data_IF_118192554343
#
_entry.id   IF_118192554343
#
_cell.length_a   1.000
_cell.length_b   1.000
_cell.length_c   1.000
_cell.angle_alpha   90.00
_cell.angle_beta   90.00
_cell.angle_gamma   90.00
#
_symmetry.space_group_name_H-M   'P 1'
#
loop_
_entity.id
_entity.type
_entity.pdbx_description
1 polymer ?
#
# COMPACT_ATOMS: atom_id res chain seq x y z
N UNK A 1 -21.26 23.33 -19.14
CA UNK A 1 -20.04 23.99 -20.09
C UNK A 1 -20.81 24.14 -21.53
N UNK A 2 -20.99 25.37 -22.16
CA UNK A 2 -21.23 25.44 -23.20
C UNK A 2 -19.97 25.46 -24.39
N UNK A 3 -20.54 25.75 -25.90
CA UNK A 3 -19.44 25.57 -26.33
C UNK A 3 -18.17 26.87 -26.34
N UNK A 4 -18.68 27.73 -26.15
CA UNK A 4 -17.87 28.89 -25.80
C UNK A 4 -16.75 29.12 -24.53
N UNK A 5 -17.14 28.48 -23.92
CA UNK A 5 -16.30 28.02 -22.25
C UNK A 5 -15.47 27.27 -22.82
N UNK A 6 -15.56 26.01 -23.25
CA UNK A 6 -15.07 24.48 -23.93
C UNK A 6 -13.75 25.24 -24.76
N UNK A 7 -14.02 26.62 -25.67
CA UNK A 7 -13.03 27.02 -26.44
C UNK A 7 -12.47 27.80 -25.94
N UNK A 8 -12.81 28.73 -24.90
CA UNK A 8 -11.55 29.22 -24.04
C UNK A 8 -10.94 28.33 -23.12
N UNK A 9 -11.24 27.50 -22.66
CA UNK A 9 -10.44 26.46 -21.57
C UNK A 9 -9.28 25.62 -22.55
N UNK A 10 -9.33 25.38 -23.79
CA UNK A 10 -8.76 24.97 -25.33
C UNK A 10 -7.83 26.09 -25.22
N UNK A 11 -8.03 27.49 -25.20
CA UNK A 11 -7.26 28.51 -26.17
C UNK A 11 -6.23 28.82 -24.83
N UNK A 12 -6.56 28.84 -23.77
CA UNK A 12 -5.97 29.02 -22.38
C UNK A 12 -4.88 28.06 -22.39
N UNK A 13 -5.38 26.88 -22.30
CA UNK A 13 -4.66 25.39 -22.65
C UNK A 13 -3.35 25.52 -23.03
N UNK A 14 -3.56 25.72 -24.72
CA UNK A 14 -2.62 25.93 -25.48
C UNK A 14 -1.85 27.13 -25.45
N UNK A 15 -1.93 28.59 -25.00
CA UNK A 15 -1.34 29.78 -24.28
C UNK A 15 -0.31 28.78 -23.39
N UNK A 16 -0.48 28.15 -22.52
CA UNK A 16 0.37 27.78 -21.28
C UNK A 16 0.68 26.67 -21.67
N UNK A 17 1.07 26.17 -22.82
CA UNK A 17 1.45 25.13 -23.40
C UNK A 17 2.92 25.30 -24.24
N UNK A 18 2.76 26.85 -24.49
CA UNK A 18 3.64 27.23 -25.29
C UNK A 18 5.04 27.71 -24.56
N UNK A 19 4.42 27.38 -23.11
CA UNK A 19 6.03 27.90 -21.89
C UNK A 19 6.63 26.53 -21.56
N UNK A 20 5.76 25.23 -22.08
CA UNK A 20 6.33 24.39 -21.09
C UNK A 20 7.42 23.81 -22.67
N UNK A 21 8.59 23.39 -22.09
CA UNK A 21 9.33 22.78 -23.26
C UNK A 21 9.67 21.38 -22.66
N UNK A 22 9.33 20.68 -22.80
CA UNK A 22 9.07 18.94 -22.37
C UNK A 22 9.91 18.44 -23.60
N UNK A 23 10.54 17.68 -23.17
CA UNK A 23 11.08 16.81 -24.20
C UNK A 23 10.08 16.12 -25.17
N UNK A 24 9.86 15.38 -26.65
CA UNK A 24 8.90 15.11 -26.80
C UNK A 24 8.24 13.27 -26.71
N UNK A 25 7.87 12.77 -26.55
CA UNK A 25 7.26 11.57 -26.58
C UNK A 25 6.37 11.01 -27.32
N UNK A 26 6.52 9.41 -27.57
CA UNK A 26 5.34 9.47 -28.57
C UNK A 26 4.40 8.25 -27.60
N UNK A 27 3.02 8.68 -27.94
CA UNK A 27 2.24 8.08 -27.35
C UNK A 27 2.02 6.52 -27.88
N UNK A 28 1.38 5.19 -26.80
CA UNK A 28 1.53 4.45 -27.00
C UNK A 28 0.88 3.68 -28.69
N UNK A 29 1.24 2.67 -28.76
CA UNK A 29 0.43 2.04 -30.13
C UNK A 29 -1.30 2.32 -29.99
N UNK A 30 -1.76 1.87 -31.27
CA UNK A 30 -3.07 2.32 -30.87
C UNK A 30 -3.77 0.58 -30.44
N UNK A 31 -4.57 0.71 -29.63
CA UNK A 31 -5.69 -0.38 -28.99
C UNK A 31 -6.73 -0.26 -29.53
N UNK A 32 -7.74 -1.23 -29.77
CA UNK A 32 -9.23 -1.28 -29.39
C UNK A 32 -9.29 -2.36 -28.70
N UNK A 33 -10.17 -2.09 -27.71
CA UNK A 33 -10.63 -2.99 -27.04
C UNK A 33 -11.91 -2.38 -26.26
N UNK A 34 -12.31 -3.37 -26.11
CA UNK A 34 -14.08 -2.78 -25.72
C UNK A 34 -14.59 -4.04 -24.57
N UNK A 35 -13.90 -4.63 -23.44
CA UNK A 35 -14.22 -5.22 -22.46
C UNK A 35 -15.49 -4.79 -21.61
N UNK A 36 -16.53 -5.47 -21.96
CA UNK A 36 -17.61 -5.58 -20.97
C UNK A 36 -18.00 -6.73 -20.52
N UNK A 37 -16.66 -7.47 -19.85
CA UNK A 37 -17.37 -8.07 -18.72
C UNK A 37 -17.73 -7.80 -17.47
N UNK A 38 -18.30 -8.57 -16.90
CA UNK A 38 -19.20 -8.20 -15.50
C UNK A 38 -17.83 -8.11 -14.75
N UNK A 39 -17.39 -7.15 -13.81
CA UNK A 39 -16.73 -7.13 -12.84
C UNK A 39 -17.31 -7.27 -11.36
N UNK A 40 -16.21 -7.15 -9.98
CA UNK A 40 -17.35 -6.67 -9.38
C UNK A 40 -17.66 -5.55 -8.75
N UNK A 41 -19.21 -5.74 -8.48
CA UNK A 41 -19.95 -4.31 -8.26
C UNK A 41 -19.58 -3.91 -6.83
N UNK A 42 -18.58 -2.91 -6.27
CA UNK A 42 -18.22 -2.02 -5.30
C UNK A 42 -19.73 -1.71 -4.75
N UNK A 43 -20.37 -0.92 -5.63
CA UNK A 43 -21.88 -0.45 -5.03
C UNK A 43 -22.64 -1.20 -4.31
N UNK A 44 -23.27 -2.14 -5.12
CA UNK A 44 -23.80 -3.32 -4.73
C UNK A 44 -23.25 -4.39 -3.51
N UNK A 45 -22.16 -4.20 -3.62
CA UNK A 45 -21.32 -5.34 -2.26
C UNK A 45 -21.07 -4.63 -1.15
N UNK A 46 -21.15 -3.43 -0.54
CA UNK A 46 -21.44 -2.41 0.32
C UNK A 46 -21.88 -3.04 1.92
N UNK A 47 -23.45 -3.33 1.54
CA UNK A 47 -23.59 -4.15 2.62
C UNK A 47 -23.65 -5.45 3.21
N UNK A 48 -22.60 -6.59 2.09
CA UNK A 48 -22.55 -7.53 2.29
C UNK A 48 -21.07 -7.26 3.13
N UNK A 49 -20.37 -6.47 3.17
CA UNK A 49 -19.49 -6.13 3.51
C UNK A 49 -19.44 -5.99 4.90
N UNK A 50 -20.19 -4.88 4.86
CA UNK A 50 -20.47 -3.97 5.93
C UNK A 50 -20.80 -5.47 7.32
N UNK A 51 -22.01 -6.20 7.06
CA UNK A 51 -22.49 -7.26 7.36
C UNK A 51 -21.23 -8.18 7.84
N UNK A 52 -20.22 -8.19 7.01
CA UNK A 52 -19.40 -8.87 7.31
C UNK A 52 -18.04 -8.75 8.12
N UNK A 53 -17.90 -7.17 8.36
CA UNK A 53 -17.14 -6.09 8.96
C UNK A 53 -17.78 -6.60 10.62
N UNK A 54 -19.23 -6.19 10.72
CA UNK A 54 -19.72 -6.14 12.56
C UNK A 54 -19.74 -7.71 12.42
N UNK A 55 -20.15 -8.61 12.05
CA UNK A 55 -20.10 -10.20 12.38
C UNK A 55 -18.74 -10.48 13.32
N UNK A 56 -17.67 -9.43 13.16
CA UNK A 56 -16.71 -9.92 13.52
C UNK A 56 -16.52 -9.59 15.92
N UNK A 57 -17.87 -8.53 16.06
CA UNK A 57 -18.36 -8.52 17.75
C UNK A 57 -18.23 -9.75 17.86
N UNK A 58 -18.92 -10.71 16.97
CA UNK A 58 -19.32 -12.42 17.91
C UNK A 58 -18.29 -12.79 18.40
N UNK A 59 -17.15 -12.33 18.12
CA UNK A 59 -15.97 -13.33 18.49
C UNK A 59 -14.95 -12.34 19.77
N UNK A 60 -15.70 -11.16 19.85
CA UNK A 60 -14.79 -10.74 20.44
C UNK A 60 -15.69 -9.64 21.83
N UNK A 61 -16.18 -9.76 23.40
CA UNK A 61 -17.30 -9.80 23.52
C UNK A 61 -16.85 -7.93 24.65
N UNK A 62 -15.24 -7.71 24.70
CA UNK A 62 -15.01 -6.96 25.60
C UNK A 62 -14.77 -5.19 24.34
N UNK A 63 -15.00 -6.05 23.18
CA UNK A 63 -14.75 -4.43 22.68
C UNK A 63 -16.20 -4.19 21.39
N UNK A 64 -15.66 -3.49 20.73
CA UNK A 64 -17.20 -3.28 19.90
C UNK A 64 -16.73 -1.92 18.57
N UNK A 65 -16.95 -2.47 17.88
CA UNK A 65 -16.85 -1.14 16.57
C UNK A 65 -17.72 0.20 16.93
N UNK A 66 -16.44 1.14 16.95
CA UNK A 66 -17.39 2.38 17.41
C UNK A 66 -18.16 3.24 16.40
N UNK A 67 -17.27 3.26 15.05
CA UNK A 67 -17.98 3.83 13.80
C UNK A 67 -17.21 2.78 12.52
N UNK A 68 -17.95 2.77 11.21
CA UNK A 68 -17.46 2.84 10.00
C UNK A 68 -17.97 3.23 8.83
N UNK A 69 -17.02 3.50 8.47
CA UNK A 69 -17.58 4.38 6.93
C UNK A 69 -16.70 3.24 5.98
N UNK A 70 -17.94 2.96 4.65
CA UNK A 70 -17.70 2.37 3.12
C UNK A 70 -18.07 2.86 2.31
N UNK A 71 -17.32 2.84 1.09
CA UNK A 71 -17.25 3.70 -0.07
C UNK A 71 -17.32 2.58 -1.31
N UNK A 72 -18.31 2.58 -1.63
CA UNK A 72 -18.51 1.71 -2.77
C UNK A 72 -18.38 2.39 -4.41
N UNK A 73 -17.17 2.01 -4.85
CA UNK A 73 -17.11 2.27 -6.47
C UNK A 73 -17.24 0.91 -7.72
N UNK A 74 -18.34 1.79 -9.02
CA UNK A 74 -18.17 0.86 -9.99
C UNK A 74 -17.87 1.91 -10.98
N UNK A 75 -16.92 1.73 -11.57
CA UNK A 75 -16.28 3.14 -12.52
C UNK A 75 -16.42 2.07 -13.65
N UNK A 76 -17.03 3.17 -14.97
CA UNK A 76 -16.75 2.20 -15.91
C UNK A 76 -16.05 3.30 -16.83
N UNK A 77 -14.73 3.08 -17.41
CA UNK A 77 -13.59 3.71 -17.93
C UNK A 77 -13.52 3.97 -19.61
N UNK A 78 -13.68 4.66 -20.01
CA UNK A 78 -12.87 5.06 -21.57
C UNK A 78 -12.28 5.98 -21.78
N UNK A 79 -11.44 5.54 -22.61
CA UNK A 79 -9.97 6.14 -23.28
C UNK A 79 -9.36 6.16 -24.59
N UNK A 80 -10.01 7.01 -25.12
CA UNK A 80 -9.84 7.98 -26.43
C UNK A 80 -8.37 8.47 -26.50
N UNK A 81 -7.10 8.19 -27.89
CA UNK A 81 -6.63 8.40 -27.72
C UNK A 81 -6.14 9.03 -29.17
N UNK A 82 -5.09 10.49 -29.46
CA UNK A 82 -5.07 10.88 -30.69
C UNK A 82 -4.14 10.17 -31.82
N UNK A 83 -3.76 8.74 -31.12
CA UNK A 83 -3.24 7.88 -31.94
C UNK A 83 -4.49 6.92 -32.64
N UNK A 84 -5.58 6.96 -32.03
CA UNK A 84 -7.18 6.16 -32.41
C UNK A 84 -7.04 4.62 -31.82
N UNK A 85 -6.66 4.83 -30.17
CA UNK A 85 -6.88 4.09 -29.39
C UNK A 85 -8.44 4.88 -29.00
N UNK A 86 -9.20 3.02 -28.67
CA UNK A 86 -10.75 3.14 -28.43
C UNK A 86 -10.71 2.31 -27.09
N UNK A 87 -11.00 2.17 -26.21
CA UNK A 87 -10.64 1.61 -24.57
C UNK A 87 -11.57 1.75 -24.23
N UNK A 88 -12.78 0.73 -23.82
CA UNK A 88 -13.80 0.37 -22.76
C UNK A 88 -13.29 -0.58 -21.80
N UNK A 89 -13.35 -0.49 -20.22
CA UNK A 89 -13.61 -1.38 -19.18
C UNK A 89 -14.30 -1.21 -17.98
N UNK A 90 -14.85 -1.89 -16.90
CA UNK A 90 -15.64 -1.66 -16.09
C UNK A 90 -14.88 -2.20 -14.93
N UNK A 91 -14.52 -1.66 -13.91
CA UNK A 91 -13.84 -2.21 -12.49
C UNK A 91 -14.85 -2.16 -11.14
N UNK A 92 -14.75 -2.21 -10.25
CA UNK A 92 -14.99 -1.92 -8.75
C UNK A 92 -14.39 -1.88 -7.65
N UNK A 93 -14.67 -1.26 -6.70
CA UNK A 93 -13.49 -1.39 -5.67
C UNK A 93 -14.91 -1.51 -4.25
N UNK A 94 -14.35 -1.63 -2.94
CA UNK A 94 -14.54 -1.06 -1.65
C UNK A 94 -13.75 -0.53 -0.74
N UNK A 95 -13.31 0.74 -0.98
CA UNK A 95 -12.65 1.35 0.22
C UNK A 95 -13.66 1.50 1.45
N UNK A 96 -12.63 1.62 2.96
CA UNK A 96 -13.52 2.68 3.98
C UNK A 96 -12.25 2.20 5.12
N UNK A 97 -12.99 2.66 6.05
CA UNK A 97 -12.26 2.28 7.44
C UNK A 97 -13.29 2.19 8.49
N UNK A 98 -12.61 1.82 9.72
CA UNK A 98 -13.57 1.60 10.92
C UNK A 98 -12.54 2.15 12.38
N UNK A 99 -13.23 2.65 13.25
CA UNK A 99 -12.68 2.36 14.73
C UNK A 99 -13.29 1.57 15.68
N UNK A 100 -12.37 0.86 16.17
CA UNK A 100 -12.79 -0.04 17.24
C UNK A 100 -12.89 0.05 18.87
N UNK A 101 -13.30 0.03 19.73
CA UNK A 101 -13.40 0.59 21.13
C UNK A 101 -13.45 -0.84 21.94
N UNK A 102 -12.89 -0.57 23.27
CA UNK A 102 -13.08 -1.16 24.65
C UNK A 102 -14.16 -0.99 25.06
N UNK A 103 -14.80 -2.28 25.17
CA UNK A 103 -16.06 -1.35 26.33
C UNK A 103 -15.95 -1.07 27.91
N UNK A 104 -14.73 -1.08 28.54
CA UNK A 104 -13.78 -0.59 29.73
C UNK A 104 -14.01 0.17 29.98
N UNK A 105 -13.56 0.83 31.06
CA UNK A 105 -13.78 2.71 31.40
C UNK A 105 -12.60 3.51 30.73
N UNK A 106 -11.62 2.80 30.33
CA UNK A 106 -10.38 3.74 29.22
C UNK A 106 -10.63 4.02 27.75
N UNK A 107 -10.98 5.06 27.75
CA UNK A 107 -11.08 5.47 26.14
C UNK A 107 -10.13 4.96 25.27
N UNK A 108 -10.44 4.05 24.69
CA UNK A 108 -8.67 3.30 24.10
C UNK A 108 -10.20 2.48 22.76
N UNK A 109 -9.50 3.50 21.44
CA UNK A 109 -10.15 3.42 20.24
C UNK A 109 -8.76 3.05 19.22
N UNK A 110 -8.92 2.43 18.06
CA UNK A 110 -8.37 1.97 16.98
C UNK A 110 -8.45 2.27 16.00
N UNK A 111 -7.74 2.77 14.98
CA UNK A 111 -8.45 2.89 13.24
C UNK A 111 -7.62 1.90 12.22
N UNK A 112 -8.36 1.33 11.41
CA UNK A 112 -8.03 0.41 10.52
C UNK A 112 -8.51 0.90 9.64
N UNK A 113 -8.02 1.06 8.03
CA UNK A 113 -8.62 1.41 6.79
C UNK A 113 -8.57 0.17 6.12
N UNK A 114 -8.89 -0.25 5.15
CA UNK A 114 -9.36 -1.61 4.04
C UNK A 114 -9.24 -1.09 2.33
N UNK A 115 -8.78 -1.67 1.69
CA UNK A 115 -9.39 -1.59 -0.16
C UNK A 115 -9.55 -3.03 -0.53
N UNK A 116 -10.53 -3.10 -0.82
CA UNK A 116 -10.97 -4.72 -1.65
C UNK A 116 -11.57 -4.70 -2.93
N UNK A 117 -11.30 -5.54 -3.90
CA UNK A 117 -11.53 -5.46 -5.36
C UNK A 117 -12.03 -6.59 -5.31
N UNK A 118 -12.67 -7.26 -4.20
CA UNK A 118 -13.61 -8.49 -4.47
C UNK A 118 -13.86 -8.77 -3.43
N UNK A 119 -15.33 -9.50 -3.38
CA UNK A 119 -15.98 -9.83 -1.95
C UNK A 119 -15.18 -10.65 -1.50
N UNK A 120 -14.18 -9.89 -0.49
CA UNK A 120 -13.60 -10.43 0.65
C UNK A 120 -13.92 -10.18 2.44
N UNK A 121 -15.20 -10.78 1.83
CA UNK A 121 -16.21 -11.06 3.15
C UNK A 121 -14.66 -11.69 4.74
N UNK A 122 -14.31 -12.97 4.34
CA UNK A 122 -13.60 -13.48 5.65
C UNK A 122 -12.60 -12.53 5.74
N UNK A 123 -11.65 -11.69 4.89
CA UNK A 123 -10.53 -11.10 5.26
C UNK A 123 -11.14 -9.64 6.63
N UNK A 124 -11.85 -8.85 5.49
CA UNK A 124 -12.25 -8.05 6.84
C UNK A 124 -12.92 -8.17 7.83
N UNK A 125 -13.80 -9.37 7.84
CA UNK A 125 -14.25 -9.88 9.26
C UNK A 125 -12.81 -10.24 10.21
N UNK A 126 -11.76 -11.04 9.62
CA UNK A 126 -10.51 -11.07 10.38
C UNK A 126 -10.03 -10.38 10.40
N UNK A 127 -9.78 -8.94 9.66
CA UNK A 127 -9.23 -8.08 10.10
C UNK A 127 -9.71 -6.77 11.22
N UNK A 128 -11.30 -6.85 11.16
CA UNK A 128 -11.76 -6.49 12.03
C UNK A 128 -11.92 -7.09 13.51
N UNK A 129 -11.71 -8.78 13.49
CA UNK A 129 -12.38 -9.25 14.70
C UNK A 129 -10.37 -9.33 15.84
N UNK A 130 -9.65 -9.21 14.47
CA UNK A 130 -8.10 -8.48 14.87
C UNK A 130 -7.67 -7.49 15.70
N UNK A 131 -8.36 -6.15 14.81
CA UNK A 131 -8.67 -4.86 15.24
C UNK A 131 -9.30 -4.78 17.48
N UNK A 132 -10.33 -5.49 17.00
CA UNK A 132 -11.18 -5.58 18.43
C UNK A 132 -10.17 -6.31 19.38
N UNK A 133 -9.51 -6.65 19.11
CA UNK A 133 -8.56 -8.01 20.14
C UNK A 133 -7.47 -6.92 20.24
N UNK A 134 -6.89 -6.15 19.65
CA UNK A 134 -5.69 -5.03 19.74
C UNK A 134 -6.63 -4.10 20.74
N UNK A 135 -7.44 -3.73 20.77
CA UNK A 135 -8.36 -2.79 21.54
C UNK A 135 -8.55 -3.42 23.00
N UNK A 136 -8.44 -4.74 23.10
CA UNK A 136 -8.84 -5.16 24.31
C UNK A 136 -7.36 -5.18 25.02
N UNK A 137 -6.22 -5.69 24.18
CA UNK A 137 -5.06 -5.75 24.95
C UNK A 137 -4.66 -4.28 25.05
N UNK A 138 -5.01 -3.16 24.15
CA UNK A 138 -4.32 -2.40 24.69
C UNK A 138 -4.69 -1.14 26.00
N UNK A 139 -6.02 -1.87 26.69
CA UNK A 139 -6.62 -1.28 27.78
C UNK A 139 -5.53 -1.64 28.67
N UNK A 140 -4.60 -3.09 28.96
CA UNK A 140 -3.33 -3.17 29.76
C UNK A 140 -2.51 -2.48 29.32
N UNK A 141 -2.42 -1.61 28.51
CA UNK A 141 -0.71 -1.43 28.10
C UNK A 141 -0.48 -0.06 29.02
N UNK A 142 0.72 -0.16 29.16
CA UNK A 142 1.12 0.99 30.44
C UNK A 142 1.68 1.88 29.38
N UNK A 143 1.32 3.34 30.11
CA UNK A 143 2.29 4.36 28.82
C UNK A 143 3.60 4.54 29.30
N UNK A 144 4.02 4.71 27.81
CA UNK A 144 5.30 4.88 27.31
C UNK A 144 5.89 5.80 26.62
N UNK A 145 5.43 6.85 27.12
CA UNK A 145 5.81 7.90 25.84
C UNK A 145 7.65 8.44 25.95
N UNK A 146 7.98 7.66 25.33
CA UNK A 146 9.66 7.07 24.97
C UNK A 146 9.63 6.73 23.57
N UNK A 147 10.98 7.38 23.11
CA UNK A 147 11.91 7.03 21.78
C UNK A 147 11.96 6.03 21.23
N UNK A 148 11.82 4.97 21.05
CA UNK A 148 12.29 3.78 20.66
C UNK A 148 13.08 2.89 19.25
N UNK A 149 13.36 4.06 18.93
CA UNK A 149 14.28 3.97 17.34
C UNK A 149 15.53 3.35 17.60
N UNK A 150 15.98 3.17 18.84
CA UNK A 150 17.49 2.18 18.83
C UNK A 150 16.98 1.16 19.47
N UNK A 151 15.93 0.80 19.25
CA UNK A 151 15.38 -1.33 19.04
C UNK A 151 14.61 -1.54 17.72
N UNK A 152 15.25 -2.95 17.50
CA UNK A 152 14.93 -3.71 16.02
C UNK A 152 13.53 -3.72 15.84
N UNK A 153 12.91 -2.74 14.95
CA UNK A 153 11.30 -2.61 15.01
C UNK A 153 11.03 -3.83 14.33
N UNK A 154 9.83 -4.25 14.91
CA UNK A 154 9.16 -4.97 13.60
C UNK A 154 7.71 -4.34 13.53
N UNK A 155 7.64 -4.26 12.01
CA UNK A 155 6.20 -4.24 11.67
C UNK A 155 5.15 -5.31 11.07
N UNK A 156 4.36 -5.51 11.09
CA UNK A 156 3.33 -6.31 10.94
C UNK A 156 2.02 -5.80 9.49
N UNK A 157 1.37 -6.95 9.29
CA UNK A 157 0.49 -6.92 8.10
C UNK A 157 0.36 -5.50 7.32
N UNK A 158 -0.23 -4.40 7.39
CA UNK A 158 -0.53 -3.37 6.47
C UNK A 158 0.80 -2.41 6.30
N UNK A 159 1.27 -2.15 7.78
CA UNK A 159 2.63 -1.38 7.83
C UNK A 159 4.00 -2.38 6.73
N UNK A 160 3.58 -3.71 6.64
CA UNK A 160 4.96 -4.19 5.88
C UNK A 160 4.42 -4.16 4.42
N UNK A 161 3.31 -3.94 4.21
CA UNK A 161 2.54 -3.17 2.73
C UNK A 161 3.23 -1.69 2.45
N UNK A 162 3.08 -0.81 3.47
CA UNK A 162 3.40 -0.07 3.00
C UNK A 162 4.85 0.46 3.04
N UNK A 163 5.75 -0.67 3.71
CA UNK A 163 7.42 -0.76 4.12
C UNK A 163 7.86 -1.13 2.96
N UNK A 164 7.06 -1.94 1.80
CA UNK A 164 7.64 -2.77 0.71
C UNK A 164 7.26 -1.75 -0.39
N UNK A 165 6.01 -1.14 -0.47
CA UNK A 165 5.66 -0.10 -1.70
C UNK A 165 6.97 1.04 -1.88
N UNK A 166 7.88 1.29 -0.35
CA UNK A 166 9.27 2.25 -0.85
C UNK A 166 10.05 1.41 -2.21
N UNK A 167 9.93 -0.08 -2.40
CA UNK A 167 10.53 -0.30 -2.99
C UNK A 167 10.27 -0.30 -4.81
N UNK A 168 8.66 -0.37 -5.05
CA UNK A 168 7.83 0.27 -6.08
C UNK A 168 7.94 1.62 -6.30
N UNK A 169 8.40 2.16 -5.43
CA UNK A 169 8.39 4.05 -5.62
C UNK A 169 9.71 4.08 -6.12
N UNK A 170 10.94 3.84 -5.64
CA UNK A 170 12.13 3.59 -6.18
C UNK A 170 12.12 3.21 -7.47
N UNK A 171 11.35 2.20 -7.83
CA UNK A 171 11.60 1.99 -9.29
C UNK A 171 10.59 2.97 -10.38
N UNK A 172 9.95 3.95 -9.65
CA UNK A 172 9.01 4.68 -10.46
C UNK A 172 9.94 5.56 -11.20
N UNK A 173 9.39 5.35 -12.28
CA UNK A 173 10.20 6.09 -13.28
C UNK A 173 10.04 7.81 -13.16
N UNK A 174 9.00 8.40 -12.56
CA UNK A 174 8.97 9.71 -12.44
C UNK A 174 10.25 10.13 -10.64
N UNK A 175 10.30 9.01 -10.57
CA UNK A 175 12.06 9.55 -9.18
C UNK A 175 12.97 8.86 -9.79
N UNK A 176 13.38 7.97 -10.61
CA UNK A 176 14.77 7.81 -11.45
C UNK A 176 14.99 8.93 -12.67
N UNK A 177 13.79 9.37 -13.35
CA UNK A 177 14.25 10.35 -14.63
C UNK A 177 14.85 11.35 -13.87
N UNK A 178 14.27 12.20 -12.76
CA UNK A 178 15.01 13.50 -12.27
C UNK A 178 16.21 13.11 -11.35
N UNK A 179 16.54 11.53 -11.06
CA UNK A 179 17.47 11.16 -10.53
C UNK A 179 17.20 11.18 -8.53
N UNK A 180 16.00 10.72 -8.75
CA UNK A 180 15.62 10.70 -6.98
C UNK A 180 15.95 9.43 -6.41
N UNK A 181 15.58 8.94 -7.25
CA UNK A 181 16.36 7.65 -6.90
C UNK A 181 16.97 6.93 -8.43
N UNK A 182 18.05 6.00 -7.59
CA UNK A 182 19.53 5.28 -8.27
C UNK A 182 19.47 4.03 -8.65
N UNK A 183 17.66 3.93 -8.83
CA UNK A 183 17.29 2.14 -9.15
C UNK A 183 17.11 2.08 -10.96
N UNK A 184 17.97 1.47 -11.24
CA UNK A 184 17.82 0.78 -12.45
C UNK A 184 18.00 -0.41 -12.57
N UNK A 185 17.80 -0.92 -14.34
CA UNK A 185 17.80 -2.52 -14.40
C UNK A 185 19.50 -3.04 -13.92
N UNK A 186 19.31 -3.79 -13.39
CA UNK A 186 20.55 -4.68 -12.63
C UNK A 186 21.20 -3.56 -11.27
N UNK A 187 20.49 -2.92 -10.65
CA UNK A 187 20.66 -2.53 -8.89
C UNK A 187 20.36 -3.51 -8.10
N UNK A 188 21.04 -3.77 -7.36
CA UNK A 188 21.12 -4.71 -6.12
C UNK A 188 20.56 -3.54 -4.97
N UNK A 189 19.45 -3.99 -4.15
CA UNK A 189 18.42 -3.30 -3.42
C UNK A 189 19.35 -4.18 -1.94
N UNK A 190 19.93 -4.99 -1.77
CA UNK A 190 20.80 -5.59 -1.02
C UNK A 190 19.62 -6.03 -0.05
N UNK A 191 18.66 -6.96 -0.67
CA UNK A 191 17.62 -7.38 0.32
C UNK A 191 17.57 -8.36 -0.48
N UNK A 192 17.11 -9.79 -0.09
CA UNK A 192 16.45 -10.77 -1.01
C UNK A 192 15.10 -11.16 -1.05
N UNK A 193 14.78 -9.90 -1.89
CA UNK A 193 12.81 -10.36 -2.56
C UNK A 193 12.64 -10.47 -3.31
N UNK A 194 11.76 -10.66 -4.06
CA UNK A 194 11.20 -10.55 -5.59
C UNK A 194 9.47 -10.07 -4.99
N UNK A 195 9.67 -8.36 -6.17
CA UNK A 195 8.65 -8.34 -5.98
C UNK A 195 7.56 -8.03 -7.41
N UNK A 196 6.71 -8.67 -7.45
CA UNK A 196 6.00 -8.54 -8.40
C UNK A 196 5.04 -6.86 -8.53
N UNK A 197 4.45 -6.35 -8.98
CA UNK A 197 3.67 -5.25 -9.75
C UNK A 197 3.02 -5.77 -9.85
N UNK A 198 1.62 -5.40 -9.12
CA UNK A 198 0.04 -6.24 -9.43
C UNK A 198 -0.87 -4.50 -9.85
N UNK A 199 -2.08 -5.34 -11.04
CA UNK A 199 -2.35 -3.50 -11.68
C UNK A 199 -2.90 -3.48 -10.68
N UNK A 200 -4.02 -2.41 -10.46
CA UNK A 200 -4.90 -2.39 -10.09
C UNK A 200 -6.32 -1.64 -11.20
N UNK A 201 -5.71 -1.37 -12.25
CA UNK A 201 -6.56 -1.53 -13.65
C UNK A 201 -6.10 -2.15 -14.89
N UNK A 202 -6.14 -2.68 -15.79
CA UNK A 202 -6.05 -3.01 -17.07
C UNK A 202 -5.35 -2.47 -17.90
N UNK A 203 -5.92 -1.20 -17.47
CA UNK A 203 -5.45 -0.34 -18.59
C UNK A 203 -4.76 1.51 -17.82
N UNK A 204 -3.43 1.80 -18.49
CA UNK A 204 -3.48 3.51 -18.00
C UNK A 204 -3.92 4.44 -18.55
N UNK A 205 -4.20 5.24 -18.29
CA UNK A 205 -4.69 6.74 -18.64
C UNK A 205 -4.51 6.96 -19.95
N UNK A 206 -3.06 6.24 -20.34
CA UNK A 206 -2.44 6.74 -21.55
C UNK A 206 -2.82 5.39 -22.36
N UNK A 207 -3.67 4.35 -22.29
CA UNK A 207 -3.93 3.56 -23.50
C UNK A 207 -2.66 2.43 -23.16
N UNK A 208 -1.71 2.18 -22.03
CA UNK A 208 -1.11 1.21 -21.94
C UNK A 208 -1.75 -0.26 -21.25
N UNK A 209 -1.80 -1.24 -22.03
CA UNK A 209 -2.28 -2.61 -21.22
C UNK A 209 -1.18 -2.69 -20.63
N UNK A 210 -1.98 -3.11 -19.01
CA UNK A 210 -0.94 -3.36 -17.78
C UNK A 210 -1.43 -4.62 -17.13
N UNK A 211 -0.43 -5.81 -17.43
CA UNK A 211 -0.66 -6.59 -16.58
C UNK A 211 0.62 -6.92 -15.38
N UNK A 212 0.66 -8.19 -14.75
CA UNK A 212 1.27 -8.19 -13.60
C UNK A 212 3.28 -8.10 -13.99
N UNK A 213 4.23 -7.80 -13.10
CA UNK A 213 5.37 -7.52 -13.62
C UNK A 213 6.42 -7.73 -12.73
N UNK A 214 7.19 -8.31 -13.18
CA UNK A 214 8.22 -8.59 -11.90
C UNK A 214 9.17 -7.00 -11.86
N UNK A 215 9.43 -6.65 -10.97
CA UNK A 215 10.22 -5.41 -10.80
C UNK A 215 11.25 -5.40 -10.19
N UNK A 216 12.08 -6.49 -9.27
CA UNK A 216 12.43 -6.69 -8.61
C UNK A 216 12.49 -8.26 -8.59
N UNK A 217 13.55 -8.57 -8.55
CA UNK A 217 14.09 -10.47 -9.22
C UNK A 217 14.62 -10.54 -8.19
N UNK A 218 14.79 -11.40 -6.44
CA UNK A 218 15.91 -12.09 -5.67
C UNK A 218 17.22 -10.84 -5.63
N UNK A 219 16.02 -9.40 -5.43
CA UNK A 219 17.26 -8.39 -4.62
C UNK A 219 17.31 -7.32 -6.45
N UNK A 220 17.48 -7.85 -7.22
CA UNK A 220 17.99 -6.89 -8.68
C UNK A 220 16.63 -6.39 -9.06
N UNK A 221 16.77 -5.35 -9.60
CA UNK A 221 16.04 -4.61 -10.23
C UNK A 221 16.05 -4.79 -11.67
N UNK A 222 14.55 -5.34 -12.15
CA UNK A 222 14.45 -5.68 -13.51
C UNK A 222 13.61 -4.98 -14.14
N UNK A 223 12.83 -4.54 -13.91
CA UNK A 223 12.11 -3.29 -14.54
C UNK A 223 11.66 -1.83 -13.66
N UNK A 224 11.85 -1.00 -14.78
CA UNK A 224 11.37 0.50 -14.30
C UNK A 224 10.03 0.79 -14.38
N UNK A 225 9.42 1.03 -13.78
CA UNK A 225 7.59 1.08 -14.42
C UNK A 225 7.35 2.77 -14.12
N UNK A 226 5.84 3.18 -14.76
CA UNK A 226 5.73 4.59 -14.30
C UNK A 226 4.41 5.21 -15.90
N UNK A 227 4.32 5.74 -15.47
CA UNK A 227 3.54 7.15 -16.87
C UNK A 227 4.56 6.68 -18.52
N UNK A 228 3.77 7.33 -19.52
CA UNK A 228 4.59 6.80 -21.13
C UNK A 228 5.79 7.87 -20.71
N UNK A 229 5.15 9.11 -20.61
CA UNK A 229 6.42 10.16 -20.52
C UNK A 229 7.86 9.81 -20.05
N UNK A 230 7.41 9.56 -18.85
CA UNK A 230 9.03 9.17 -18.10
C UNK A 230 9.66 8.29 -18.62
N UNK A 231 8.69 7.08 -18.85
CA UNK A 231 9.17 5.30 -18.96
C UNK A 231 10.04 5.71 -20.84
N UNK A 232 9.27 6.84 -21.82
CA UNK A 232 10.01 7.03 -23.07
C UNK A 232 11.12 7.60 -22.69
N UNK A 233 11.03 8.77 -21.45
CA UNK A 233 12.42 10.15 -21.22
C UNK A 233 13.57 9.25 -20.71
N UNK A 234 13.13 7.99 -20.27
CA UNK A 234 14.42 6.81 -19.94
C UNK A 234 14.78 5.71 -20.92
N UNK A 235 13.90 5.92 -21.88
CA UNK A 235 14.27 4.49 -23.36
C UNK A 235 13.95 3.77 -22.78
N UNK A 236 12.51 3.62 -22.22
CA UNK A 236 11.85 1.96 -21.37
C UNK A 236 11.12 1.42 -21.99
N UNK A 237 10.62 0.10 -21.94
CA UNK A 237 9.48 -0.45 -22.15
C UNK A 237 7.90 0.83 -21.64
N UNK A 238 7.01 0.55 -22.39
CA UNK A 238 5.81 1.07 -21.63
C UNK A 238 4.85 -0.06 -20.55
N UNK A 239 5.32 0.02 -19.47
CA UNK A 239 5.00 -1.50 -18.76
C UNK A 239 3.47 -1.16 -17.65
N UNK A 240 3.56 0.44 -17.97
CA UNK A 240 2.07 0.34 -16.67
C UNK A 240 2.99 1.08 -15.50
N UNK A 241 2.31 1.62 -14.68
CA UNK A 241 2.53 2.29 -13.00
C UNK A 241 2.03 1.89 -12.29
N UNK A 242 2.53 0.94 -11.09
CA UNK A 242 2.24 -0.18 -9.74
C UNK A 242 2.03 0.57 -8.74
N UNK A 243 1.23 0.21 -7.78
CA UNK A 243 0.75 0.82 -6.75
C UNK A 243 0.66 -0.35 -5.12
N UNK A 244 0.27 -1.54 -6.60
CA UNK A 244 0.19 -2.42 -5.54
C UNK A 244 1.24 -3.69 -5.88
N UNK A 245 1.35 -5.10 -4.60
CA UNK A 245 2.26 -6.02 -5.27
C UNK A 245 2.51 -7.22 -4.49
N UNK A 246 3.19 -8.08 -5.59
CA UNK A 246 2.78 -9.19 -4.74
C UNK A 246 4.58 -9.43 -4.27
N UNK A 247 4.51 -9.80 -2.86
CA UNK A 247 6.25 -10.07 -2.62
C UNK A 247 6.67 -11.42 -2.11
N UNK A 248 7.77 -12.11 -2.80
CA UNK A 248 8.37 -13.45 -1.72
C UNK A 248 9.78 -12.79 -1.67
N UNK A 249 9.80 -13.50 -0.65
CA UNK A 249 11.07 -13.45 0.51
C UNK A 249 11.76 -14.55 0.91
N UNK A 250 12.71 -15.11 1.27
CA UNK A 250 13.34 -15.85 2.04
C UNK A 250 13.00 -16.24 3.73
N UNK A 251 11.50 -16.11 3.96
CA UNK A 251 11.68 -15.51 5.37
C UNK A 251 11.64 -16.37 6.28
N UNK A 252 12.31 -15.63 7.64
CA UNK A 252 12.34 -16.57 8.83
C UNK A 252 11.03 -16.96 9.60
N UNK A 253 10.48 -18.19 10.16
CA UNK A 253 9.14 -18.45 11.33
C UNK A 253 9.41 -17.30 12.46
N UNK A 254 8.36 -16.84 12.58
CA UNK A 254 7.91 -15.56 13.26
C UNK A 254 8.39 -15.59 14.57
N UNK A 255 8.71 -16.63 15.52
CA UNK A 255 9.35 -16.95 16.19
C UNK A 255 10.72 -16.77 16.40
N UNK A 256 11.42 -16.86 15.47
CA UNK A 256 12.79 -16.43 15.63
C UNK A 256 13.10 -14.54 14.93
N UNK A 257 11.75 -14.19 14.51
CA UNK A 257 11.90 -12.76 14.20
C UNK A 257 11.95 -11.72 15.25
N UNK A 258 10.73 -12.86 16.16
CA UNK A 258 10.03 -12.42 17.83
C UNK A 258 11.68 -12.24 18.88
N UNK A 259 13.01 -13.20 18.42
CA UNK A 259 13.85 -13.18 19.37
C UNK A 259 14.68 -12.28 19.36
N UNK A 260 14.94 -12.08 20.67
CA UNK A 260 16.37 -10.99 21.61
C UNK A 260 14.97 -9.96 22.08
N UNK A 261 15.75 -8.74 21.67
CA UNK A 261 15.64 -6.94 21.89
C UNK A 261 14.59 -6.80 20.82
N UNK A 262 13.46 -6.25 20.89
CA UNK A 262 12.62 -5.64 19.58
C UNK A 262 11.88 -4.78 20.45
N UNK A 263 11.05 -3.72 19.23
CA UNK A 263 9.58 -3.34 19.77
C UNK A 263 9.00 -3.94 18.17
N UNK A 264 7.61 -4.64 18.65
CA UNK A 264 6.35 -5.01 18.04
C UNK A 264 5.84 -4.27 17.69
N UNK A 265 5.51 -3.34 16.56
CA UNK A 265 4.44 -2.13 16.46
C UNK A 265 2.71 -2.88 16.24
N UNK A 266 1.94 -3.09 16.86
CA UNK A 266 0.69 -3.90 16.51
C UNK A 266 -0.27 -2.43 15.97
N UNK A 267 0.17 -1.07 16.23
CA UNK A 267 -1.09 -0.20 15.66
C UNK A 267 0.07 1.11 15.84
N UNK A 268 -0.58 1.76 14.67
CA UNK A 268 -0.26 3.23 14.98
C UNK A 268 -0.91 3.96 14.90
N UNK A 269 -0.63 5.54 15.89
CA UNK A 269 -1.29 6.58 14.84
C UNK A 269 -1.45 6.92 13.62
N UNK A 270 -0.11 7.42 13.51
CA UNK A 270 0.43 7.60 12.09
C UNK A 270 1.47 6.91 11.95
N UNK A 271 1.50 6.29 10.49
CA UNK A 271 2.82 5.62 10.23
C UNK A 271 3.36 6.18 8.58
N UNK A 272 4.40 6.78 8.13
CA UNK A 272 4.75 7.33 7.49
C UNK A 272 5.87 6.66 6.94
N UNK A 273 5.97 6.64 5.61
CA UNK A 273 7.04 6.23 4.63
C UNK A 273 7.64 7.27 3.61
N UNK A 274 9.18 8.00 4.02
CA UNK A 274 9.44 8.53 2.80
C UNK A 274 9.96 7.50 1.69
N UNK A 275 9.60 7.71 0.53
CA UNK A 275 9.99 6.98 -0.69
C UNK A 275 11.43 7.25 -0.75
N UNK A 276 11.96 8.82 -0.62
CA UNK A 276 13.14 9.64 -1.24
C UNK A 276 14.18 9.16 -0.51
N UNK A 277 13.90 9.38 1.08
CA UNK A 277 15.09 9.24 2.19
C UNK A 277 15.41 7.79 2.67
N UNK A 278 14.17 6.88 2.38
CA UNK A 278 13.42 5.67 3.16
C UNK A 278 13.47 5.72 4.54
N UNK A 279 13.32 7.24 5.08
CA UNK A 279 13.31 7.29 6.85
C UNK A 279 12.00 6.56 6.48
N UNK A 280 11.57 5.87 7.86
CA UNK A 280 9.66 5.45 8.28
C UNK A 280 10.06 5.79 9.51
N UNK A 281 8.56 5.67 9.62
CA UNK A 281 8.36 5.96 11.88
C UNK A 281 6.87 6.30 11.73
N UNK A 282 6.80 6.35 13.23
CA UNK A 282 5.26 7.42 13.65
C UNK A 282 4.91 7.12 15.53
N UNK A 283 3.68 7.46 15.76
CA UNK A 283 3.42 7.32 16.62
C UNK A 283 3.13 6.20 16.77
N UNK A 284 3.24 5.38 17.81
CA UNK A 284 2.44 4.19 18.17
C UNK A 284 1.34 4.07 19.12
N UNK A 285 0.06 3.68 18.74
CA UNK A 285 -0.98 3.38 19.79
C UNK A 285 -0.64 2.36 20.47
N UNK A 286 -0.41 1.16 20.32
CA UNK A 286 0.03 -0.13 20.73
C UNK A 286 1.14 -0.57 20.43
N UNK A 287 2.24 -1.57 21.09
CA UNK A 287 3.43 -2.17 20.93
C UNK A 287 3.70 -2.81 21.75
N UNK A 288 4.51 -3.92 21.36
CA UNK A 288 4.97 -4.58 22.19
C UNK A 288 6.04 -4.99 22.85
N UNK A 289 7.15 -4.71 23.88
CA UNK A 289 8.58 -4.25 24.18
C UNK A 289 8.74 -5.45 24.31
N UNK A 290 10.50 -6.04 23.82
CA UNK A 290 10.89 -7.53 24.52
C UNK A 290 12.29 -6.83 25.00
N UNK A 291 12.92 -7.01 25.86
CA UNK A 291 14.25 -6.16 26.31
C UNK A 291 14.31 -7.33 27.52
N UNK A 292 16.03 -6.69 28.22
CA UNK A 292 16.10 -7.38 29.75
C UNK A 292 15.19 -7.39 30.61
N UNK A 293 13.98 -6.75 30.67
CA UNK A 293 13.25 -6.46 31.70
C UNK A 293 11.80 -7.60 31.08
N UNK A 294 12.02 -8.32 29.90
CA UNK A 294 10.72 -8.88 29.48
C UNK A 294 10.19 -8.34 29.14
N UNK A 295 9.17 -9.43 28.21
CA UNK A 295 7.86 -8.88 27.25
C UNK A 295 7.03 -7.75 28.49
N UNK A 296 6.62 -6.84 27.81
CA UNK A 296 5.43 -5.69 28.04
C UNK A 296 4.60 -4.97 26.86
N UNK A 297 3.30 -4.80 27.27
CA UNK A 297 2.67 -3.86 26.16
C UNK A 297 2.41 -2.43 27.04
N UNK A 298 2.83 -1.56 25.85
CA UNK A 298 2.88 -0.44 26.06
C UNK A 298 2.30 0.31 24.67
N UNK A 299 1.85 1.93 25.09
CA UNK A 299 1.00 2.69 24.51
C UNK A 299 1.43 4.17 24.48
N UNK A 300 1.84 4.65 23.42
CA UNK A 300 2.41 6.51 23.07
C UNK A 300 3.50 6.51 23.28
N UNK A 301 4.59 5.74 22.54
CA UNK A 301 5.69 5.89 22.21
C UNK A 301 6.09 5.99 20.54
N UNK A 302 7.13 6.09 20.35
CA UNK A 302 7.33 6.80 18.97
C UNK A 302 8.88 5.78 18.66
N UNK A 303 8.77 5.23 17.30
CA UNK A 303 9.92 4.52 16.29
C UNK A 303 10.26 5.51 15.12
N UNK A 304 11.36 5.68 14.91
CA UNK A 304 11.97 5.83 13.69
C UNK A 304 12.83 4.96 12.89
N UNK A 305 12.59 5.06 12.03
CA UNK A 305 14.13 4.18 11.39
C UNK A 305 14.56 4.21 9.83
N UNK A 306 15.32 3.86 8.88
CA UNK A 306 15.58 4.06 7.76
C UNK A 306 15.70 2.73 6.70
N UNK A 307 15.02 2.80 5.85
CA UNK A 307 15.18 1.26 5.17
C UNK A 307 16.47 0.95 4.10
N UNK A 308 17.06 2.54 3.93
CA UNK A 308 18.29 2.06 2.76
C UNK A 308 19.91 1.66 4.24
N UNK A 309 19.70 2.65 5.40
CA UNK A 309 20.87 2.75 6.50
C UNK A 309 20.87 1.18 7.09
N UNK A 310 19.76 0.44 7.07
CA UNK A 310 19.61 -0.97 7.28
C UNK A 310 19.35 -2.08 6.51
N UNK A 311 19.44 -1.59 5.12
CA UNK A 311 19.09 -2.83 3.94
C UNK A 311 19.62 -4.44 4.43
N UNK A 312 20.96 -4.46 4.94
CA UNK A 312 21.58 -5.52 5.36
C UNK A 312 21.03 -6.41 6.92
N UNK A 313 20.22 -5.37 7.48
CA UNK A 313 19.73 -6.24 8.61
C UNK A 313 18.12 -6.60 8.54
N UNK A 314 17.43 -5.61 7.14
CA UNK A 314 16.21 -6.32 6.82
C UNK A 314 16.21 -7.92 7.00
N UNK A 315 14.97 -8.89 8.37
CA UNK A 315 14.55 -9.71 7.68
C UNK A 315 13.20 -9.65 7.72
N UNK A 316 12.28 -11.02 6.67
CA UNK A 316 11.11 -10.99 6.85
C UNK A 316 10.38 -12.15 7.30
N UNK A 317 9.17 -12.62 7.63
CA UNK A 317 8.37 -13.21 8.06
C UNK A 317 8.35 -14.59 7.24
N UNK A 318 8.21 -15.65 7.34
CA UNK A 318 7.71 -16.98 6.28
C UNK A 318 6.23 -16.80 6.35
N UNK A 319 5.85 -16.27 7.30
CA UNK A 319 4.14 -16.49 7.31
C UNK A 319 3.72 -15.47 5.72
N UNK A 320 2.63 -15.74 5.26
CA UNK A 320 2.03 -14.44 4.38
C UNK A 320 1.21 -13.87 4.93
N UNK A 321 0.67 -12.62 4.28
CA UNK A 321 -0.68 -12.33 4.98
C UNK A 321 -1.20 -11.38 2.99
N UNK A 322 -2.24 -11.13 3.00
CA UNK A 322 -3.01 -10.88 1.72
C UNK A 322 -4.14 -10.46 2.69
N UNK A 323 -3.84 -8.86 1.87
CA UNK A 323 -5.09 -7.75 1.87
C UNK A 323 -5.21 -7.26 0.38
N UNK A 324 -6.65 -7.03 -0.25
CA UNK A 324 -6.74 -6.76 -1.16
C UNK A 324 -6.06 -7.28 -2.69
N UNK A 325 -5.36 -6.36 -2.94
CA UNK A 325 -4.76 -6.76 -3.83
C UNK A 325 -2.67 -6.78 -3.86
N UNK A 326 -2.49 -6.83 -2.16
CA UNK A 326 -1.13 -7.04 -1.39
C UNK A 326 -1.43 -8.82 -1.14
N UNK A 327 0.23 -9.34 -1.47
CA UNK A 327 0.19 -10.63 -0.78
C UNK A 327 1.86 -10.42 -0.82
N UNK A 328 2.29 -10.69 0.55
CA UNK A 328 3.48 -10.87 0.50
C UNK A 328 4.02 -11.07 2.60
N UNK A 329 5.06 -10.87 2.65
CA UNK A 329 5.22 -11.51 3.73
C UNK A 329 4.18 -10.31 5.52
N UNK A 330 3.78 -11.43 6.62
CA UNK A 330 2.99 -10.53 7.22
C UNK A 330 3.96 -10.10 8.34
N UNK A 331 5.28 -10.22 8.65
CA UNK A 331 6.06 -9.25 9.43
C UNK A 331 7.28 -9.02 8.59
N UNK A 332 8.01 -7.53 8.82
CA UNK A 332 9.35 -7.37 8.59
C UNK A 332 10.08 -7.00 10.38
N UNK A 333 11.42 -6.98 10.37
CA UNK A 333 11.81 -6.65 11.47
C UNK A 333 13.69 -5.91 11.14
N UNK A 334 13.49 -4.73 10.89
CA UNK A 334 14.50 -3.61 11.00
C UNK A 334 15.77 -3.58 12.07
N UNK A 335 16.76 -3.77 11.61
CA UNK A 335 17.56 -3.10 13.19
C UNK A 335 18.08 -4.62 13.92
#
# INVERSE_FOLDING_TARGET
MDGDEIRELIESAWESALYVKNPYYRLPEKVIDKNTEKVFDGCESVIEMAKALYSAEDEVKDAFINSAEFFGETRTVNIITGKGSDISYTSGKITGEFVVQCKKENDVELYADFSYYDMEKESIRKKCAKQLKLAVERESAKRSPADYSGYPIVLTDSYVKEFLKFYLMRSNAAYVYPGYSDYKEGYDIMSDISIEGVPEYPYSAEGVKIGSRMIIEHGIVKNIHGNVMHLSYLNRPYIGMYENLHCVCNGEPMDRLLNGKYILVKNFSDFQMDPLTGDFGGEFRLAEISDENGKRIVTGGTVTGNILKNADKIRYSGEYFKEGLYVGPSAVKIG
#
